data_IF_714660707203
#
_entry.id   IF_714660707203
#
_cell.length_a   1.000
_cell.length_b   1.000
_cell.length_c   1.000
_cell.angle_alpha   90.00
_cell.angle_beta   90.00
_cell.angle_gamma   90.00
#
_symmetry.space_group_name_H-M   'P 1'
#
loop_
_entity.id
_entity.type
_entity.pdbx_description
1 polymer ?
#
# COMPACT_ATOMS: atom_id res chain seq x y z
N UNK A 1 1.93 -6.62 16.67
CA UNK A 1 2.23 -7.57 15.35
C UNK A 1 1.68 -6.64 13.94
N UNK A 2 2.65 -6.20 13.08
CA UNK A 2 2.12 -5.24 12.15
C UNK A 2 1.36 -6.75 11.28
N UNK A 3 0.10 -6.23 11.09
CA UNK A 3 -0.70 -6.37 10.43
C UNK A 3 -1.72 -5.49 8.96
N UNK A 4 -1.25 -5.86 7.74
CA UNK A 4 -2.27 -5.05 7.02
C UNK A 4 -2.73 -6.21 6.13
N UNK A 5 -4.19 -5.71 5.10
CA UNK A 5 -4.79 -5.64 4.44
C UNK A 5 -3.92 -5.44 2.98
N UNK A 6 -3.80 -6.32 1.90
CA UNK A 6 -2.96 -5.92 0.62
C UNK A 6 -3.75 -5.89 -0.42
N UNK A 7 -3.70 -4.20 -0.99
CA UNK A 7 -4.85 -4.39 -2.41
C UNK A 7 -3.81 -4.35 -3.29
N UNK A 8 -3.71 -5.51 -4.11
CA UNK A 8 -3.23 -5.55 -5.26
C UNK A 8 -3.95 -5.37 -6.34
N UNK A 9 -2.96 -4.24 -7.17
CA UNK A 9 -3.89 -3.87 -8.58
C UNK A 9 -2.60 -4.80 -9.49
N UNK A 10 -3.72 -5.05 -10.07
CA UNK A 10 -3.64 -5.83 -11.88
C UNK A 10 -4.00 -5.15 -13.17
N UNK A 11 -2.83 -4.25 -13.54
CA UNK A 11 -3.04 -3.13 -14.36
C UNK A 11 -3.23 -3.66 -15.69
N UNK A 12 -2.82 -4.80 -16.11
CA UNK A 12 -3.63 -5.83 -16.99
C UNK A 12 -5.06 -6.17 -17.16
N UNK A 13 -5.52 -6.37 -16.12
CA UNK A 13 -6.87 -6.95 -16.13
C UNK A 13 -7.75 -5.84 -16.07
N UNK A 14 -7.18 -4.84 -15.18
CA UNK A 14 -8.28 -3.43 -14.16
C UNK A 14 -8.64 -4.23 -13.26
N UNK A 15 -8.67 -5.31 -12.75
CA UNK A 15 -8.93 -5.70 -11.14
C UNK A 15 -8.17 -5.55 -9.95
N UNK A 16 -8.34 -5.46 -8.53
CA UNK A 16 -7.96 -5.73 -7.67
C UNK A 16 -7.96 -6.72 -6.97
N UNK A 17 -7.28 -7.61 -6.28
CA UNK A 17 -7.44 -8.59 -5.31
C UNK A 17 -6.68 -8.01 -3.97
N UNK A 18 -7.78 -8.37 -2.89
CA UNK A 18 -7.25 -8.31 -1.28
C UNK A 18 -6.87 -9.52 -0.53
N UNK A 19 -5.87 -9.37 0.09
CA UNK A 19 -4.78 -10.28 0.59
C UNK A 19 -4.52 -9.91 1.80
N UNK A 20 -4.21 -10.38 2.56
CA UNK A 20 -4.35 -10.11 4.43
C UNK A 20 -2.66 -10.70 4.37
N UNK A 21 -1.83 -9.85 4.99
CA UNK A 21 -0.27 -10.37 5.16
C UNK A 21 -0.21 -10.25 6.96
N UNK A 22 0.14 -11.01 7.08
CA UNK A 22 0.12 -11.31 8.85
C UNK A 22 1.98 -12.03 9.39
N UNK A 23 2.11 -11.87 10.31
CA UNK A 23 3.30 -12.46 10.86
C UNK A 23 4.43 -11.94 10.39
N UNK A 24 5.67 -13.01 10.12
CA UNK A 24 6.35 -12.31 9.79
C UNK A 24 7.00 -11.38 7.91
N UNK A 25 6.12 -12.02 7.30
CA UNK A 25 5.93 -11.29 6.17
C UNK A 25 5.38 -9.77 6.35
N UNK A 26 4.57 -9.07 7.22
CA UNK A 26 3.83 -8.40 7.49
C UNK A 26 5.26 -7.47 8.41
N UNK A 27 6.31 -8.18 9.42
CA UNK A 27 7.28 -7.04 9.87
C UNK A 27 8.39 -7.27 8.94
N UNK A 28 8.57 -7.88 7.71
CA UNK A 28 9.39 -7.79 6.53
C UNK A 28 8.93 -6.62 5.89
N UNK A 29 8.31 -6.07 5.66
CA UNK A 29 7.50 -4.90 5.32
C UNK A 29 7.03 -3.38 5.55
N UNK A 30 7.73 -3.93 6.88
CA UNK A 30 7.79 -2.36 7.66
C UNK A 30 8.87 -1.51 7.39
N UNK A 31 8.89 -0.35 7.06
CA UNK A 31 10.22 0.22 7.06
C UNK A 31 10.61 0.68 5.51
N UNK A 32 9.51 -0.01 4.90
CA UNK A 32 9.39 -0.40 3.54
C UNK A 32 8.79 1.75 3.03
N UNK A 33 9.04 2.03 1.92
CA UNK A 33 8.42 3.34 1.37
C UNK A 33 7.51 2.97 0.03
N UNK A 34 6.36 4.44 0.03
CA UNK A 34 5.78 4.22 -1.20
C UNK A 34 6.70 4.49 -1.97
N UNK A 35 7.13 3.77 -3.62
CA UNK A 35 8.01 3.33 -4.56
C UNK A 35 8.86 2.41 -4.35
N UNK A 36 8.74 1.80 -3.25
CA UNK A 36 9.76 0.58 -3.38
C UNK A 36 8.91 -0.55 -4.01
N UNK A 37 9.80 -1.39 -4.63
CA UNK A 37 9.71 -2.43 -5.05
C UNK A 37 9.89 -3.69 -3.84
N UNK A 38 8.75 -4.46 -3.84
CA UNK A 38 8.75 -5.61 -3.15
C UNK A 38 8.56 -7.01 -3.83
N UNK A 39 9.20 -8.18 -2.99
CA UNK A 39 9.18 -9.12 -3.49
C UNK A 39 7.32 -10.06 -3.40
N UNK A 40 6.94 -10.56 -4.72
CA UNK A 40 5.53 -11.02 -4.45
C UNK A 40 5.40 -11.98 -3.40
N UNK A 41 6.39 -13.00 -2.89
CA UNK A 41 6.13 -13.95 -1.54
C UNK A 41 5.93 -13.15 -0.83
N UNK A 42 5.41 -11.95 -0.39
CA UNK A 42 4.79 -11.20 0.88
C UNK A 42 3.60 -11.30 1.06
N UNK A 43 3.22 -11.32 -0.49
CA UNK A 43 1.65 -11.59 -0.57
C UNK A 43 0.99 -13.06 -1.43
N UNK A 44 1.80 -14.07 -1.17
CA UNK A 44 1.94 -15.59 -1.91
C UNK A 44 1.63 -15.75 -3.06
N UNK A 45 2.21 -14.72 -3.32
CA UNK A 45 2.47 -14.77 -5.01
C UNK A 45 3.90 -14.59 -5.84
N UNK A 46 4.90 -15.97 -5.30
CA UNK A 46 6.11 -16.15 -5.71
C UNK A 46 6.53 -15.92 -7.15
N UNK A 47 7.62 -15.04 -7.24
CA UNK A 47 7.95 -15.02 -8.27
C UNK A 47 7.40 -13.47 -9.27
N UNK A 48 6.48 -12.44 -8.86
CA UNK A 48 5.98 -11.53 -8.85
C UNK A 48 6.66 -10.38 -8.27
N UNK A 49 6.56 -9.43 -8.59
CA UNK A 49 7.30 -7.95 -8.05
C UNK A 49 6.10 -7.17 -8.35
N UNK A 50 6.20 -6.39 -6.80
CA UNK A 50 4.95 -5.44 -6.50
C UNK A 50 5.59 -4.10 -6.28
N UNK A 51 4.81 -3.08 -7.02
CA UNK A 51 5.43 -1.39 -6.27
C UNK A 51 4.67 -1.17 -5.19
N UNK A 52 5.02 -0.40 -4.05
CA UNK A 52 4.10 -0.10 -2.89
C UNK A 52 3.76 1.41 -3.98
N UNK A 53 2.50 1.23 -3.50
CA UNK A 53 1.95 2.50 -4.20
C UNK A 53 1.06 3.31 -3.17
N UNK A 54 0.97 3.39 -2.22
CA UNK A 54 0.45 3.78 -2.06
C UNK A 54 -0.53 2.95 -0.38
N UNK A 55 -1.19 3.75 0.80
CA UNK A 55 -1.85 2.71 1.73
C UNK A 55 -2.75 4.05 2.96
N UNK A 56 -3.67 3.60 3.78
CA UNK A 56 -4.29 4.21 4.99
C UNK A 56 -3.63 3.36 6.27
N UNK A 57 -3.66 4.26 7.27
CA UNK A 57 -3.44 3.99 8.58
C UNK A 57 -5.07 3.24 9.44
N UNK A 58 -4.67 2.98 10.73
CA UNK A 58 -6.16 2.48 11.36
C UNK A 58 -6.97 3.39 11.18
N UNK A 59 -6.52 4.55 11.55
CA UNK A 59 -7.50 5.67 12.07
C UNK A 59 -7.89 6.07 10.44
N UNK A 60 -7.66 5.99 9.50
CA UNK A 60 -8.39 6.26 8.23
C UNK A 60 -7.68 7.25 6.97
N UNK A 61 -6.13 8.16 7.97
CA UNK A 61 -5.19 8.62 7.15
C UNK A 61 -4.75 7.85 5.75
N UNK A 62 -4.72 8.75 5.36
CA UNK A 62 -3.86 8.02 4.03
C UNK A 62 -2.31 8.48 4.24
N UNK A 63 -1.97 7.74 3.44
CA UNK A 63 0.42 7.96 3.23
C UNK A 63 0.09 8.94 2.16
N UNK A 64 1.01 9.66 2.31
CA UNK A 64 1.37 10.82 1.06
C UNK A 64 2.76 10.31 0.92
N UNK A 65 3.21 10.31 -0.65
CA UNK A 65 3.91 9.68 -0.96
C UNK A 65 5.71 11.07 -0.89
N UNK A 66 5.77 11.88 -0.48
CA UNK A 66 6.59 13.14 -0.66
C UNK A 66 6.71 13.59 0.67
N UNK A 67 5.97 12.86 2.33
CA UNK A 67 6.20 13.17 3.44
C UNK A 67 6.87 11.90 4.34
N UNK A 68 8.63 12.33 4.39
CA UNK A 68 9.18 11.48 4.55
C UNK A 68 8.93 10.90 5.88
N UNK A 69 8.84 9.60 6.10
CA UNK A 69 9.12 8.62 7.80
C UNK A 69 7.63 8.04 7.88
N UNK A 70 7.37 7.44 8.73
CA UNK A 70 6.25 6.67 9.40
C UNK A 70 5.01 7.73 10.30
N UNK A 71 5.74 8.92 10.71
CA UNK A 71 4.33 9.61 11.15
C UNK A 71 3.50 9.92 10.73
N UNK A 72 2.42 10.40 11.47
CA UNK A 72 1.52 11.55 11.19
C UNK A 72 1.76 13.14 10.95
N UNK A 73 1.65 13.72 10.19
CA UNK A 73 1.94 15.21 10.21
C UNK A 73 0.75 15.91 9.75
N UNK A 74 0.41 17.07 10.57
CA UNK A 74 -0.72 18.24 9.77
C UNK A 74 0.25 19.21 8.91
N UNK A 75 -0.56 18.64 7.67
CA UNK A 75 -0.13 20.05 7.02
C UNK A 75 -1.04 20.88 6.02
N UNK A 76 -0.24 21.24 5.69
CA UNK A 76 -1.25 22.81 4.84
C UNK A 76 -1.14 21.90 3.24
N UNK A 77 -2.38 21.68 2.46
CA UNK A 77 -1.81 21.24 1.57
C UNK A 77 -3.29 21.76 0.26
N UNK A 78 -2.63 21.86 -0.89
CA UNK A 78 -3.52 22.50 -1.75
C UNK A 78 -4.36 21.33 -3.14
N UNK A 79 -4.09 20.75 -2.70
CA UNK A 79 -4.50 19.17 -3.34
C UNK A 79 -3.59 17.45 -3.32
N UNK A 80 -4.39 16.46 -4.25
CA UNK A 80 -3.61 15.57 -4.39
C UNK A 80 -4.18 14.53 -2.80
N UNK A 81 -3.27 14.17 -2.75
CA UNK A 81 -3.72 12.46 -1.78
C UNK A 81 -4.26 13.15 -0.50
N UNK A 82 -5.38 13.09 -0.13
CA UNK A 82 -6.26 13.22 0.96
C UNK A 82 -6.51 14.72 0.70
N UNK A 83 -6.32 14.92 0.06
CA UNK A 83 -7.82 16.37 -0.22
C UNK A 83 -7.98 16.68 -1.75
N UNK A 84 -9.62 16.76 -1.69
CA UNK A 84 -9.66 17.67 -3.09
C UNK A 84 -10.43 18.60 -2.71
N UNK A 85 -9.77 19.72 -3.54
CA UNK A 85 -10.30 21.28 -3.11
C UNK A 85 -11.55 21.12 -3.98
N UNK A 86 -13.12 21.94 -3.14
CA UNK A 86 -14.03 22.16 -4.01
C UNK A 86 -13.53 23.08 -4.81
N UNK A 87 -13.28 24.05 -4.83
CA UNK A 87 -12.30 25.38 -5.30
C UNK A 87 -11.25 25.50 -5.77
N UNK A 88 -10.78 26.54 -6.88
CA UNK A 88 -9.34 26.41 -6.98
C UNK A 88 -8.78 27.33 -6.34
N UNK A 89 -7.53 27.03 -5.80
CA UNK A 89 -6.61 27.80 -5.33
C UNK A 89 -7.12 27.83 -3.25
N UNK A 90 -7.72 26.52 -3.38
CA UNK A 90 -8.71 26.45 -1.63
C UNK A 90 -6.99 25.42 -1.11
N UNK A 91 -6.89 25.82 0.12
CA UNK A 91 -5.77 25.11 0.54
C UNK A 91 -6.26 25.17 2.05
N UNK A 92 -6.46 23.37 2.62
CA UNK A 92 -6.56 23.13 4.02
C UNK A 92 -5.42 22.25 4.53
N UNK A 93 -5.14 22.77 6.29
CA UNK A 93 -4.42 21.38 6.92
C UNK A 93 -5.51 20.56 7.02
N UNK A 94 -4.50 19.00 6.66
CA UNK A 94 -4.73 17.94 6.99
C UNK A 94 -4.01 17.20 7.71
N UNK A 95 -4.51 16.14 8.41
CA UNK A 95 -3.69 14.96 8.97
C UNK A 95 -3.09 14.01 8.20
N UNK A 96 -2.17 13.87 7.11
CA UNK A 96 -1.56 12.44 6.53
C UNK A 96 -1.09 11.52 7.38
N UNK A 97 -0.51 10.72 6.63
CA UNK A 97 0.72 9.76 7.16
C UNK A 97 1.82 9.83 6.26
N UNK A 98 2.74 9.66 6.51
CA UNK A 98 4.08 9.59 6.02
C UNK A 98 4.44 8.54 5.02
N UNK A 99 5.20 7.94 4.45
CA UNK A 99 5.43 7.47 3.26
C UNK A 99 6.24 6.53 3.75
N UNK A 100 6.79 6.34 4.87
CA UNK A 100 7.04 4.76 5.29
C UNK A 100 5.98 3.84 6.01
N UNK A 101 6.16 2.89 5.89
CA UNK A 101 5.26 1.51 6.28
C UNK A 101 5.41 1.71 7.70
N UNK A 102 4.74 1.76 8.61
CA UNK A 102 4.48 1.11 10.36
C UNK A 102 4.04 0.21 10.55
N UNK A 103 4.00 -0.39 11.67
CA UNK A 103 2.74 -1.34 12.19
C UNK A 103 1.19 -0.32 12.51
N UNK A 104 1.52 0.87 12.25
CA UNK A 104 0.08 0.82 12.24
C UNK A 104 -0.60 1.41 11.10
N UNK A 105 -0.03 1.02 10.37
CA UNK A 105 -1.01 0.84 8.79
C UNK A 105 -1.69 -0.12 8.86
N UNK A 106 -2.93 -0.08 8.58
CA UNK A 106 -4.03 -1.09 7.93
C UNK A 106 -4.04 -1.75 6.53
N UNK A 107 -4.22 -0.58 5.55
CA UNK A 107 -4.54 -0.68 3.86
C UNK A 107 -3.24 -0.65 3.50
N UNK A 108 -2.55 -1.78 2.75
CA UNK A 108 -1.62 -1.62 1.71
C UNK A 108 -1.85 -1.57 0.57
N UNK A 109 -1.88 -0.71 -0.47
CA UNK A 109 -1.94 -0.83 -2.01
C UNK A 109 -0.72 -0.60 -2.66
N UNK A 110 -0.52 -2.20 -3.48
CA UNK A 110 0.67 -2.29 -4.03
C UNK A 110 -0.38 -2.62 -5.72
N UNK A 111 0.84 -2.71 -6.25
CA UNK A 111 0.34 -2.65 -8.01
C UNK A 111 1.57 -3.70 -8.38
N UNK A 112 0.94 -4.76 -9.20
CA UNK A 112 1.73 -5.58 -10.02
C UNK A 112 2.76 -5.22 -11.43
N UNK A 113 4.56 -5.12 -11.10
CA UNK A 113 5.40 -4.29 -12.03
C UNK A 113 5.67 -5.79 -12.30
N UNK A 114 5.82 -6.60 -12.36
CA UNK A 114 6.26 -7.89 -12.99
C UNK A 114 5.80 -9.22 -12.53
N UNK A 115 4.94 -10.10 -13.45
CA UNK A 115 4.20 -11.31 -13.36
C UNK A 115 5.12 -12.49 -13.40
N UNK A 116 4.59 -13.40 -12.46
CA UNK A 116 5.37 -14.30 -12.21
C UNK A 116 4.82 -15.73 -13.12
N UNK A 117 5.18 -16.77 -12.75
CA UNK A 117 5.32 -17.90 -13.79
C UNK A 117 3.79 -18.42 -13.61
N UNK A 118 2.85 -18.51 -12.53
CA UNK A 118 1.54 -18.51 -12.41
C UNK A 118 0.77 -17.53 -12.60
N UNK A 119 -0.60 -17.83 -12.56
CA UNK A 119 -1.64 -16.15 -12.77
C UNK A 119 -1.84 -16.29 -11.45
N UNK A 120 -2.55 -15.15 -10.41
CA UNK A 120 -2.94 -14.61 -9.60
C UNK A 120 -3.60 -15.85 -8.65
N UNK A 121 -5.21 -15.74 -9.29
CA UNK A 121 -6.08 -17.20 -9.39
C UNK A 121 -5.33 -18.25 -8.79
N UNK A 122 -4.27 -19.26 -9.67
CA UNK A 122 -3.88 -20.07 -9.16
C UNK A 122 -2.84 -20.41 -8.03
N UNK A 123 -2.00 -19.02 -8.38
CA UNK A 123 -1.39 -19.13 -6.77
C UNK A 123 -2.00 -19.20 -5.68
N UNK A 124 -2.84 -18.67 -5.74
CA UNK A 124 -3.58 -18.29 -4.09
C UNK A 124 -4.41 -19.71 -3.81
N UNK A 125 -4.99 -20.18 -5.04
CA UNK A 125 -5.65 -22.06 -4.91
C UNK A 125 -4.76 -22.26 -4.12
N UNK A 126 -3.40 -22.76 -4.77
CA UNK A 126 -2.58 -23.54 -3.78
C UNK A 126 -2.35 -23.26 -2.65
N UNK A 127 -2.42 -21.73 -2.35
CA UNK A 127 -2.30 -21.71 -0.86
C UNK A 127 -3.47 -21.50 0.14
N UNK A 128 -4.77 -22.06 -0.35
CA UNK A 128 -5.67 -22.42 0.35
C UNK A 128 -6.04 -23.49 0.72
N UNK A 129 -5.23 -24.63 -0.05
CA UNK A 129 -5.30 -26.28 0.02
C UNK A 129 -4.57 -26.67 1.32
#
# INVERSE_FOLDING_TARGET
>A
MAEFKAIIADPKNGRTYKHDITGHYANALVGKKIGDEVDGLYVGLPGYKLLVTGGSDKDGFPMRHDLPGPRRKRLLVSGGVGFHPPRSGMRKKKTLRGNTISPDILQLNLKIVQRGPKSLEDAWKEQAR
#
